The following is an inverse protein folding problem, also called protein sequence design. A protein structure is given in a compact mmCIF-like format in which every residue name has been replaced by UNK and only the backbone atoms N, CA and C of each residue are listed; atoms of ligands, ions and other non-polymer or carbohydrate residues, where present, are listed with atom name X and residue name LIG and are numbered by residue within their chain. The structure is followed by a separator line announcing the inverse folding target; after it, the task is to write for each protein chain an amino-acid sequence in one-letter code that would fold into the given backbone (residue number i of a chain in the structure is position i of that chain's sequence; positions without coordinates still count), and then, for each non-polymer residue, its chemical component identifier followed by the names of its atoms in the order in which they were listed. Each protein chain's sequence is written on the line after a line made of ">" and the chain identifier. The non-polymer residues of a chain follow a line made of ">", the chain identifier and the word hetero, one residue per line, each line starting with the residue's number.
data_IF_422780577271
#
_entry.id   IF_422780577271
#
_cell.length_a   1.000
_cell.length_b   1.000
_cell.length_c   1.000
_cell.angle_alpha   90.00
_cell.angle_beta   90.00
_cell.angle_gamma   90.00
#
_symmetry.space_group_name_H-M   'P 1'
#
loop_
_entity.id
_entity.type
_entity.pdbx_description
1 polymer ?
#
# COMPACT_ATOMS: atom_id res chain seq x y z
N UNK A 1 37.81 23.42 15.89
CA UNK A 1 36.93 22.31 15.95
C UNK A 1 35.39 23.19 15.71
N UNK A 2 35.29 23.73 14.48
CA UNK A 2 34.24 24.63 13.97
C UNK A 2 32.53 23.84 15.06
N UNK A 3 32.37 24.67 16.15
CA UNK A 3 31.39 24.68 16.51
C UNK A 3 30.27 25.06 14.98
N UNK A 4 29.52 24.08 14.82
CA UNK A 4 28.09 24.19 13.97
C UNK A 4 27.06 24.98 14.50
N UNK A 5 26.42 26.05 14.53
CA UNK A 5 25.17 26.44 14.83
C UNK A 5 23.63 25.91 14.81
N UNK A 6 23.16 25.82 15.51
CA UNK A 6 21.78 25.28 15.50
C UNK A 6 20.91 26.15 14.36
N UNK A 7 20.32 26.25 13.11
CA UNK A 7 19.82 27.12 12.51
C UNK A 7 18.14 26.81 13.36
N UNK A 8 17.49 26.88 13.96
CA UNK A 8 16.21 27.06 14.17
C UNK A 8 15.25 27.80 13.42
N UNK A 9 14.40 27.05 12.18
CA UNK A 9 13.57 27.69 10.91
C UNK A 9 12.38 28.33 12.00
N UNK A 10 11.74 29.05 11.96
CA UNK A 10 11.15 30.13 12.77
C UNK A 10 9.85 30.18 11.59
N UNK A 11 8.14 29.16 12.14
CA UNK A 11 6.73 29.40 11.98
C UNK A 11 6.75 30.04 13.05
N UNK A 12 6.94 31.04 13.84
CA UNK A 12 6.42 31.66 14.48
C UNK A 12 4.90 32.75 14.87
N UNK A 13 3.89 32.31 14.38
CA UNK A 13 2.46 32.73 15.02
C UNK A 13 2.98 34.06 16.06
N UNK A 14 3.38 35.03 16.08
CA UNK A 14 3.62 36.34 17.38
C UNK A 14 1.85 36.22 17.87
N UNK A 15 1.80 35.56 19.46
CA UNK A 15 0.91 36.47 20.12
C UNK A 15 1.18 36.63 21.74
N UNK A 16 1.51 37.73 21.73
CA UNK A 16 1.16 38.52 22.84
C UNK A 16 0.26 38.27 24.24
N UNK A 17 0.87 38.59 25.59
CA UNK A 17 0.00 37.93 26.90
C UNK A 17 -1.51 38.25 26.48
N UNK A 18 -2.08 37.39 26.37
CA UNK A 18 -3.38 37.04 26.48
C UNK A 18 -4.06 36.99 28.38
N UNK A 19 -4.95 38.22 29.00
CA UNK A 19 -5.34 37.90 30.40
C UNK A 19 -6.05 36.99 30.58
N UNK A 20 -6.27 35.90 31.26
CA UNK A 20 -7.25 34.94 31.71
C UNK A 20 -8.67 35.06 32.40
N UNK A 21 -9.44 35.31 31.71
CA UNK A 21 -10.99 35.45 31.65
C UNK A 21 -11.87 34.31 31.97
N UNK A 22 -12.52 33.97 32.84
CA UNK A 22 -13.07 32.79 33.56
C UNK A 22 -14.39 32.55 32.76
N UNK A 23 -15.20 32.16 31.89
CA UNK A 23 -16.70 31.52 31.69
C UNK A 23 -16.52 30.26 31.64
N UNK A 24 -17.51 29.37 32.40
CA UNK A 24 -17.82 28.01 32.64
C UNK A 24 -18.26 27.60 31.48
N UNK A 25 -17.60 26.27 30.81
CA UNK A 25 -18.05 25.44 29.66
C UNK A 25 -17.65 24.06 30.04
N UNK A 26 -18.95 23.13 30.28
CA UNK A 26 -19.20 21.78 30.92
C UNK A 26 -17.66 21.40 29.89
N UNK A 27 -16.88 20.28 31.04
CA UNK A 27 -15.90 19.36 30.11
C UNK A 27 -16.85 18.09 29.64
N UNK A 28 -16.96 18.15 28.37
CA UNK A 28 -17.07 17.06 28.05
C UNK A 28 -15.95 15.55 28.02
N UNK A 29 -16.58 14.52 29.03
CA UNK A 29 -15.30 13.83 28.94
C UNK A 29 -14.88 12.38 27.42
N UNK A 30 -14.06 12.75 26.77
CA UNK A 30 -13.45 12.17 26.07
C UNK A 30 -12.98 11.07 26.54
N UNK A 31 -13.10 9.32 25.81
CA UNK A 31 -12.56 8.34 26.16
C UNK A 31 -10.50 8.64 25.43
N UNK A 32 -10.03 8.52 26.60
CA UNK A 32 -8.27 9.19 25.71
C UNK A 32 -7.74 7.63 24.38
N UNK A 33 -8.85 6.12 24.41
CA UNK A 33 -7.80 4.94 24.00
C UNK A 33 -8.37 5.39 22.29
N UNK A 34 -9.46 6.22 21.96
CA UNK A 34 -10.04 6.29 20.99
C UNK A 34 -9.21 7.18 19.30
N UNK A 35 -8.78 8.23 20.09
CA UNK A 35 -8.36 9.23 19.18
C UNK A 35 -6.73 9.53 18.86
N UNK A 36 -6.01 8.25 19.62
CA UNK A 36 -4.68 7.90 19.35
C UNK A 36 -4.50 7.75 18.01
N UNK A 37 -5.42 6.51 16.91
CA UNK A 37 -5.33 6.23 16.03
C UNK A 37 -5.54 7.83 14.77
N UNK A 38 -6.77 8.41 14.97
CA UNK A 38 -6.54 9.34 14.31
C UNK A 38 -5.51 10.50 14.26
N UNK A 39 -4.78 10.17 15.25
CA UNK A 39 -3.57 11.43 15.73
C UNK A 39 -2.50 11.04 14.92
N UNK A 40 -2.36 9.62 15.21
CA UNK A 40 -1.28 8.71 14.00
C UNK A 40 -1.49 9.29 12.52
N UNK A 41 -3.06 9.27 11.89
CA UNK A 41 -2.79 9.54 10.73
C UNK A 41 -2.65 11.19 10.23
N UNK A 42 -2.83 11.64 11.40
CA UNK A 42 -2.71 13.48 11.42
C UNK A 42 -1.14 13.77 11.35
N UNK A 43 -0.13 13.07 11.88
CA UNK A 43 1.06 12.96 12.36
C UNK A 43 2.37 12.79 10.90
N UNK A 44 1.18 11.74 10.10
CA UNK A 44 1.79 11.50 9.02
C UNK A 44 1.39 12.55 7.63
N UNK A 45 0.21 12.52 7.98
CA UNK A 45 -0.77 13.33 6.87
C UNK A 45 -0.04 14.84 6.58
N UNK A 46 0.18 15.56 7.45
CA UNK A 46 0.61 16.90 8.00
C UNK A 46 2.20 16.83 7.57
N UNK A 47 3.08 15.98 8.04
CA UNK A 47 4.42 16.09 8.17
C UNK A 47 5.08 16.63 6.87
N UNK A 48 4.64 16.08 5.51
CA UNK A 48 5.32 16.94 4.86
C UNK A 48 4.95 18.39 4.41
N UNK A 49 4.17 18.81 5.38
CA UNK A 49 4.42 20.20 5.06
C UNK A 49 5.90 21.02 5.95
N UNK A 50 6.73 20.14 6.01
CA UNK A 50 7.87 20.19 6.56
C UNK A 50 8.90 19.94 5.85
N UNK A 51 9.41 20.12 4.88
CA UNK A 51 10.81 19.66 4.01
C UNK A 51 11.75 19.41 4.71
N UNK A 52 12.19 20.03 6.06
CA UNK A 52 12.87 19.32 6.43
C UNK A 52 13.20 18.24 7.03
N UNK A 53 11.90 17.43 7.04
CA UNK A 53 11.24 16.49 7.35
C UNK A 53 11.08 15.48 6.15
N UNK A 54 11.83 15.89 5.15
CA UNK A 54 11.18 15.09 3.97
C UNK A 54 11.96 13.73 4.11
N UNK A 55 10.79 12.54 4.08
CA UNK A 55 11.94 11.00 3.91
C UNK A 55 12.07 10.95 5.26
N UNK A 56 11.13 11.56 6.51
CA UNK A 56 11.79 11.12 7.89
C UNK A 56 10.20 10.63 8.27
N UNK A 57 10.50 10.09 9.56
CA UNK A 57 8.76 9.28 9.71
C UNK A 57 8.45 9.53 11.39
N UNK A 58 7.55 9.42 11.73
CA UNK A 58 6.92 9.98 13.41
C UNK A 58 6.91 8.85 14.26
N UNK A 59 7.60 8.12 14.95
CA UNK A 59 7.58 7.30 16.07
C UNK A 59 6.86 7.40 16.83
N UNK A 60 6.74 5.97 17.23
CA UNK A 60 5.70 5.83 19.06
C UNK A 60 5.40 6.94 19.40
N UNK A 61 4.52 7.35 19.91
CA UNK A 61 3.78 8.85 20.23
C UNK A 61 3.82 9.08 21.75
N UNK A 62 4.45 10.30 22.47
CA UNK A 62 4.43 10.13 23.67
C UNK A 62 3.33 11.26 24.45
N UNK A 63 2.21 10.87 25.47
CA UNK A 63 1.34 11.67 25.69
C UNK A 63 1.31 12.73 26.26
N UNK A 64 0.85 14.52 25.65
CA UNK A 64 1.26 15.76 26.29
C UNK A 64 -0.48 16.10 27.18
N UNK A 65 -0.26 16.85 28.62
CA UNK A 65 -0.66 16.87 28.86
C UNK A 65 -1.18 18.56 29.21
N UNK A 66 -1.92 19.30 29.80
CA UNK A 66 -2.40 20.30 29.86
C UNK A 66 -2.30 20.35 31.53
N UNK A 67 -1.63 21.99 31.86
CA UNK A 67 -1.74 21.69 33.39
C UNK A 67 -2.48 21.63 34.34
N UNK A 68 -3.69 21.39 33.81
CA UNK A 68 -4.83 20.75 34.34
C UNK A 68 -4.97 19.07 34.67
N UNK A 69 -4.19 18.55 33.95
CA UNK A 69 -4.10 17.22 33.49
C UNK A 69 -4.81 16.36 32.70
N UNK A 70 -5.85 17.33 31.52
CA UNK A 70 -6.29 17.21 30.23
C UNK A 70 -5.24 16.60 29.48
N UNK A 71 -5.53 15.78 28.25
CA UNK A 71 -5.01 15.45 27.00
C UNK A 71 -4.76 16.31 26.52
N UNK A 72 -3.75 16.71 25.46
CA UNK A 72 -3.53 17.69 25.19
C UNK A 72 -3.38 17.51 23.73
N UNK A 73 -1.97 16.97 23.60
CA UNK A 73 -1.69 16.59 22.43
C UNK A 73 -0.66 15.32 22.73
N UNK A 74 -0.11 14.45 21.52
CA UNK A 74 1.01 14.17 21.54
C UNK A 74 2.23 14.20 20.77
N UNK A 75 3.49 13.78 21.51
CA UNK A 75 4.63 13.95 21.20
C UNK A 75 5.26 13.29 20.05
N UNK A 76 5.32 13.03 18.76
CA UNK A 76 6.21 12.03 18.47
C UNK A 76 7.60 12.52 17.82
N UNK A 77 8.42 11.37 17.96
CA UNK A 77 9.83 11.73 17.54
C UNK A 77 10.10 11.77 15.92
N UNK A 78 10.60 12.21 15.34
CA UNK A 78 11.11 12.18 13.72
C UNK A 78 11.94 11.56 13.66
N UNK A 79 12.42 10.69 12.54
CA UNK A 79 13.37 9.66 12.38
C UNK A 79 13.57 9.87 10.62
N UNK A 80 14.77 9.62 10.57
CA UNK A 80 15.28 9.34 8.87
C UNK A 80 16.53 8.53 9.09
N UNK A 81 16.31 7.49 8.32
CA UNK A 81 17.47 6.60 8.38
C UNK A 81 17.72 6.05 9.82
N UNK A 82 16.85 5.54 10.86
CA UNK A 82 17.23 5.30 12.13
C UNK A 82 17.72 5.98 13.26
N UNK A 83 17.89 7.57 12.18
CA UNK A 83 17.99 8.40 13.38
C UNK A 83 16.90 9.99 13.77
N UNK A 84 17.14 9.98 15.06
CA UNK A 84 16.22 11.11 15.33
C UNK A 84 16.69 12.73 14.97
N UNK A 85 15.49 12.88 13.93
CA UNK A 85 16.22 14.37 13.30
C UNK A 85 15.44 15.26 13.70
N UNK A 86 14.33 15.27 14.51
CA UNK A 86 13.63 16.14 15.09
C UNK A 86 11.98 15.49 16.25
N UNK A 87 11.08 16.54 16.00
CA UNK A 87 10.11 16.06 16.70
C UNK A 87 8.66 16.71 15.97
N UNK A 88 7.60 16.11 16.25
CA UNK A 88 6.18 17.18 16.25
C UNK A 88 5.61 16.62 16.83
N UNK A 89 4.75 18.09 17.64
CA UNK A 89 3.69 17.88 18.48
C UNK A 89 2.09 17.92 17.85
N UNK A 90 1.40 16.86 17.68
CA UNK A 90 0.45 16.73 17.29
C UNK A 90 -0.85 16.57 18.39
N UNK A 91 -2.21 18.05 17.96
CA UNK A 91 -3.37 17.89 18.90
C UNK A 91 -3.88 16.26 18.86
N UNK A 92 -4.19 16.54 20.65
CA UNK A 92 -5.25 15.09 20.65
C UNK A 92 -6.37 15.86 21.01
N UNK A 93 -6.61 17.22 21.44
CA UNK A 93 -7.50 17.73 21.95
C UNK A 93 -8.70 18.21 21.16
N UNK A 94 -9.71 17.99 20.72
CA UNK A 94 -11.00 18.30 20.51
C UNK A 94 -11.00 19.60 20.29
N UNK A 95 -10.41 20.48 21.13
CA UNK A 95 -10.94 22.00 21.24
C UNK A 95 -9.59 22.46 20.65
N UNK A 96 -8.62 21.95 20.34
CA UNK A 96 -7.56 22.86 19.82
C UNK A 96 -7.86 22.12 17.88
N UNK A 97 -6.85 23.11 17.44
CA UNK A 97 -7.18 22.24 15.50
C UNK A 97 -6.61 20.84 15.55
N UNK A 98 -7.26 20.10 14.38
CA UNK A 98 -6.09 18.80 13.88
C UNK A 98 -5.42 19.16 13.30
N UNK A 99 -4.04 19.23 13.76
CA UNK A 99 -2.63 19.70 13.10
C UNK A 99 -1.76 19.42 13.64
N UNK A 100 -0.64 19.53 13.29
CA UNK A 100 1.07 19.95 14.15
C UNK A 100 0.53 21.30 14.94
N UNK A 101 0.81 20.88 15.68
CA UNK A 101 1.07 22.30 16.91
C UNK A 101 2.26 23.05 16.92
N UNK A 102 3.19 22.08 16.47
CA UNK A 102 4.77 22.25 16.96
C UNK A 102 5.49 21.40 16.30
N UNK A 103 6.53 21.60 15.31
CA UNK A 103 7.58 20.87 14.80
C UNK A 103 9.20 21.83 15.65
N UNK A 104 9.93 20.85 15.81
CA UNK A 104 11.37 21.17 16.29
C UNK A 104 12.37 19.92 15.52
N UNK A 105 13.80 20.60 15.42
CA UNK A 105 14.77 20.19 15.13
C UNK A 105 16.06 19.32 15.95
N UNK A 106 16.29 18.24 16.26
CA UNK A 106 17.11 18.17 17.10
C UNK A 106 17.36 16.68 17.35
N UNK A 107 17.78 15.91 17.94
CA UNK A 107 18.19 14.75 18.72
C UNK A 107 17.05 14.84 20.03
N UNK A 108 16.76 15.42 20.63
CA UNK A 108 16.14 15.44 22.10
C UNK A 108 15.02 15.96 21.94
N UNK A 109 13.99 15.43 22.64
CA UNK A 109 12.25 15.90 22.61
C UNK A 109 11.91 16.69 23.81
N UNK A 110 11.14 17.29 23.26
CA UNK A 110 10.70 18.05 24.96
C UNK A 110 10.56 16.89 25.95
N UNK A 111 9.82 15.93 26.10
CA UNK A 111 9.31 14.62 26.83
C UNK A 111 10.68 13.97 27.28
N UNK A 112 11.66 14.40 26.58
CA UNK A 112 12.98 13.70 26.91
C UNK A 112 14.05 14.71 27.53
N UNK A 113 14.15 16.03 27.44
CA UNK A 113 14.48 17.00 28.42
C UNK A 113 13.77 17.31 29.80
N UNK A 114 12.31 17.47 29.30
CA UNK A 114 11.49 16.51 30.33
C UNK A 114 11.61 16.21 31.75
N UNK A 115 12.15 14.58 30.95
CA UNK A 115 12.73 13.43 32.10
C UNK A 115 13.99 13.93 32.44
N UNK A 116 14.52 14.17 31.83
CA UNK A 116 16.06 14.38 32.48
C UNK A 116 15.18 15.99 34.37
N UNK A 117 14.63 16.91 33.70
CA UNK A 117 14.22 17.57 35.04
C UNK A 117 13.61 16.71 35.88
N UNK A 118 13.13 15.41 35.72
CA UNK A 118 12.10 14.92 36.82
C UNK A 118 13.18 14.36 37.60
N UNK A 119 14.22 13.26 37.32
CA UNK A 119 14.90 12.98 37.83
C UNK A 119 15.61 13.77 38.58
N UNK A 120 15.95 15.40 37.83
CA UNK A 120 16.66 16.46 38.52
C UNK A 120 15.83 16.90 39.80
N UNK A 121 14.41 16.61 40.09
CA UNK A 121 13.71 17.00 40.69
C UNK A 121 13.28 15.41 41.57
N UNK A 122 13.87 14.67 41.62
CA UNK A 122 13.45 13.41 42.66
C UNK A 122 11.92 13.26 41.69
N UNK A 123 11.36 13.29 40.94
CA UNK A 123 10.05 12.93 40.66
C UNK A 123 9.86 11.52 39.89
N UNK A 124 9.06 10.55 40.29
CA UNK A 124 8.76 9.66 40.31
C UNK A 124 7.29 8.95 39.33
N UNK A 125 6.40 9.54 39.77
CA UNK A 125 5.02 9.74 39.64
C UNK A 125 4.40 11.23 38.65
N UNK A 126 4.84 11.24 37.32
CA UNK A 126 4.73 12.63 36.72
C UNK A 126 4.01 12.76 35.25
N UNK A 127 3.35 13.71 34.53
CA UNK A 127 2.95 13.76 33.45
C UNK A 127 4.06 15.16 33.09
N UNK A 128 4.39 14.88 31.35
CA UNK A 128 4.76 15.97 30.82
C UNK A 128 4.12 17.03 29.90
N UNK A 129 3.70 17.87 30.23
CA UNK A 129 2.62 19.63 30.52
C UNK A 129 3.47 20.51 29.38
N UNK A 130 2.58 20.48 28.33
CA UNK A 130 2.52 21.18 26.97
C UNK A 130 2.04 22.45 27.46
N UNK A 131 2.79 23.84 27.83
CA UNK A 131 2.16 25.42 27.55
C UNK A 131 1.86 26.00 26.49
N UNK A 132 1.62 25.21 25.28
CA UNK A 132 2.22 26.09 23.66
C UNK A 132 3.07 26.46 23.69
N UNK A 133 3.71 27.11 22.48
CA UNK A 133 4.42 27.85 22.41
C UNK A 133 5.88 27.64 23.04
N UNK A 134 6.56 26.41 22.34
CA UNK A 134 7.98 25.91 22.99
C UNK A 134 8.09 25.70 24.39
N UNK A 135 6.83 26.09 25.32
CA UNK A 135 7.18 25.75 26.88
C UNK A 135 6.88 24.22 27.50
N UNK A 136 7.25 23.63 28.02
CA UNK A 136 6.91 22.58 29.06
C UNK A 136 7.22 22.20 30.41
N UNK A 137 6.82 21.31 30.90
CA UNK A 137 6.69 21.15 32.27
C UNK A 137 6.06 19.75 32.66
N UNK A 138 6.32 19.53 34.08
CA UNK A 138 6.07 18.09 34.69
C UNK A 138 4.90 18.77 35.38
N UNK A 139 3.77 17.55 35.44
CA UNK A 139 2.55 17.86 36.56
C UNK A 139 2.86 16.73 37.67
N UNK A 140 3.14 16.83 38.33
CA UNK A 140 3.33 15.60 39.91
C UNK A 140 2.02 16.25 41.10
N UNK A 141 0.99 15.42 41.37
CA UNK A 141 0.15 15.06 42.15
C UNK A 141 -0.75 16.69 41.79
N UNK A 142 -0.24 17.93 42.91
CA UNK A 142 -1.44 19.14 42.92
C UNK A 142 0.05 20.18 42.23
N UNK A 143 1.12 19.87 41.79
CA UNK A 143 1.51 20.74 41.35
C UNK A 143 2.30 20.70 39.87
N UNK A 144 2.85 21.70 39.43
CA UNK A 144 3.06 21.77 37.93
C UNK A 144 4.33 22.23 38.22
N UNK A 145 5.36 21.78 37.53
CA UNK A 145 7.02 22.46 37.86
C UNK A 145 7.28 23.22 35.88
N UNK A 146 7.70 24.31 36.13
CA UNK A 146 7.90 24.12 34.65
C UNK A 146 9.39 24.09 34.22
N UNK A 147 9.53 24.43 32.86
CA UNK A 147 11.11 23.89 32.32
C UNK A 147 12.02 24.54 32.79
N UNK A 148 12.14 26.00 33.80
CA UNK A 148 13.25 26.07 34.80
C UNK A 148 12.93 26.03 36.20
N UNK A 149 12.19 24.57 37.01
CA UNK A 149 12.30 23.80 37.55
C UNK A 149 11.76 24.84 38.69
N UNK A 150 10.94 25.71 37.79
CA UNK A 150 9.50 26.59 39.29
C UNK A 150 8.64 25.69 39.44
N UNK A 151 8.15 25.86 40.31
CA UNK A 151 6.64 25.11 41.00
C UNK A 151 5.75 25.84 40.83
N UNK A 152 5.02 25.41 40.36
CA UNK A 152 3.47 26.27 40.22
C UNK A 152 2.18 25.04 40.92
N UNK A 153 1.30 25.20 41.73
CA UNK A 153 0.29 25.35 42.13
C UNK A 153 -0.52 24.92 40.82
N UNK A 154 -1.20 23.60 40.55
CA UNK A 154 -1.94 23.27 39.83
C UNK A 154 -3.12 23.71 39.61
N UNK A 155 -3.55 24.37 38.32
CA UNK A 155 -4.67 24.99 37.86
C UNK A 155 -6.14 23.81 38.09
N UNK A 156 -6.98 24.73 38.54
CA UNK A 156 -8.55 23.47 38.46
C UNK A 156 -8.86 23.18 37.23
N UNK A 157 -8.49 24.71 36.40
CA UNK A 157 -8.62 24.30 35.45
C UNK A 157 -7.82 25.45 34.04
N UNK A 158 -7.15 24.82 32.96
CA UNK A 158 -6.49 25.49 32.03
C UNK A 158 -7.48 25.91 30.90
N UNK A 159 -7.22 26.84 30.34
CA UNK A 159 -7.58 27.59 29.16
C UNK A 159 -6.48 27.83 28.27
N UNK A 160 -6.67 26.70 27.52
CA UNK A 160 -5.90 27.22 26.04
C UNK A 160 -6.31 28.67 25.13
N UNK A 161 -5.60 29.49 25.14
CA UNK A 161 -5.78 30.94 24.44
C UNK A 161 -5.73 30.67 23.14
N UNK A 162 -4.98 29.91 22.26
CA UNK A 162 -5.15 29.66 20.93
C UNK A 162 -5.46 28.97 20.24
N UNK A 163 -7.05 29.52 19.21
CA UNK A 163 -7.10 28.46 18.52
C UNK A 163 -7.73 27.38 18.55
N UNK A 164 -8.80 27.78 20.01
CA UNK A 164 -10.08 26.97 20.00
C UNK A 164 -11.08 27.79 19.36
N UNK A 165 -11.50 27.49 18.16
CA UNK A 165 -12.78 28.02 17.85
C UNK A 165 -13.67 26.85 17.42
N UNK A 166 -14.98 26.97 17.46
CA UNK A 166 -15.71 26.19 17.34
C UNK A 166 -16.05 25.66 15.91
N UNK A 167 -14.97 25.72 14.86
CA UNK A 167 -14.63 24.85 13.70
C UNK A 167 -13.40 23.97 13.85
N UNK A 168 -12.86 23.81 14.76
CA UNK A 168 -12.25 22.82 15.27
C UNK A 168 -12.63 21.60 15.65
N UNK A 169 -13.51 21.68 16.04
CA UNK A 169 -14.93 20.88 16.94
C UNK A 169 -15.57 19.91 15.50
N UNK A 170 -15.42 20.76 14.63
CA UNK A 170 -16.35 20.12 12.72
C UNK A 170 -15.38 19.38 12.46
N UNK A 171 -14.09 20.14 12.33
CA UNK A 171 -12.47 19.58 11.51
C UNK A 171 -12.39 17.85 12.16
N UNK A 172 -12.72 18.01 13.24
CA UNK A 172 -12.40 16.44 14.38
C UNK A 172 -13.15 15.92 13.44
N UNK A 173 -14.53 16.13 13.67
CA UNK A 173 -15.58 15.41 13.31
C UNK A 173 -15.64 14.88 11.44
N UNK A 174 -15.10 15.65 10.21
CA UNK A 174 -14.80 15.42 9.48
C UNK A 174 -13.53 14.08 9.44
N UNK A 175 -12.79 14.65 10.14
CA UNK A 175 -11.38 13.48 10.13
C UNK A 175 -11.81 12.63 10.96
N UNK A 176 -12.25 12.03 11.49
CA UNK A 176 -13.36 10.96 12.17
C UNK A 176 -13.99 10.49 11.22
N UNK A 177 -14.94 10.74 10.66
CA UNK A 177 -15.84 10.45 9.50
C UNK A 177 -15.39 9.73 7.96
N UNK A 178 -13.76 10.32 7.98
CA UNK A 178 -13.05 10.11 6.56
C UNK A 178 -12.56 9.35 6.98
N UNK A 179 -12.20 9.10 8.23
CA UNK A 179 -11.23 7.85 8.82
C UNK A 179 -11.77 6.43 8.96
N UNK A 180 -12.87 6.26 8.32
CA UNK A 180 -13.64 5.03 7.94
C UNK A 180 -13.31 4.30 6.67
N UNK A 181 -12.75 5.56 5.31
CA UNK A 181 -13.04 4.64 4.41
C UNK A 181 -11.51 4.70 4.07
N UNK A 182 -10.56 5.50 4.70
CA UNK A 182 -9.20 5.35 4.37
C UNK A 182 -8.42 4.00 4.59
N UNK A 183 -8.23 3.46 3.68
CA UNK A 183 -6.83 2.37 3.95
C UNK A 183 -6.02 2.85 4.95
N UNK A 184 -5.95 1.80 5.87
CA UNK A 184 -4.70 2.36 7.11
C UNK A 184 -3.13 2.12 6.16
N UNK A 185 -2.65 3.43 6.05
CA UNK A 185 -1.27 3.47 6.14
C UNK A 185 -0.93 3.37 7.36
N UNK A 186 -0.80 2.06 7.69
CA UNK A 186 -0.01 2.40 8.92
C UNK A 186 1.54 3.17 9.52
N UNK A 187 1.68 3.61 10.51
CA UNK A 187 2.83 4.11 10.99
C UNK A 187 3.84 3.23 10.78
N UNK A 188 4.14 2.41 10.83
CA UNK A 188 4.71 1.41 10.27
C UNK A 188 6.04 2.13 9.04
N UNK A 189 6.93 1.31 9.28
CA UNK A 189 8.43 1.78 7.97
C UNK A 189 8.29 0.75 7.40
N UNK A 190 8.46 0.61 6.01
CA UNK A 190 8.96 -0.17 5.41
C UNK A 190 10.26 -1.14 5.63
N UNK A 191 9.93 -2.38 6.16
CA UNK A 191 11.53 -3.30 6.72
C UNK A 191 11.90 -3.62 5.39
N UNK A 192 11.02 -4.46 4.50
CA UNK A 192 11.78 -4.86 3.39
C UNK A 192 11.16 -4.80 1.93
N UNK A 193 11.34 -4.10 1.02
CA UNK A 193 10.56 -4.49 -0.06
C UNK A 193 11.12 -5.13 -1.47
N UNK A 194 10.21 -5.80 -2.40
CA UNK A 194 11.19 -5.97 -3.76
C UNK A 194 9.74 -6.05 -4.92
N UNK A 195 10.05 -5.21 -5.58
CA UNK A 195 9.39 -4.82 -6.65
C UNK A 195 9.85 -5.51 -8.05
N UNK A 196 8.94 -6.59 -9.20
CA UNK A 196 9.44 -6.46 -10.01
C UNK A 196 8.53 -5.63 -11.58
N UNK A 197 9.39 -4.92 -11.62
CA UNK A 197 8.94 -4.03 -12.27
C UNK A 197 8.96 -4.00 -14.11
N UNK A 198 9.27 -5.30 -14.36
CA UNK A 198 9.26 -5.40 -15.63
C UNK A 198 8.12 -6.53 -16.38
N UNK A 199 7.42 -6.69 -15.04
CA UNK A 199 6.61 -8.04 -15.26
C UNK A 199 5.10 -6.48 -16.25
N UNK A 200 4.30 -7.04 -17.48
CA UNK A 200 3.73 -6.67 -17.98
C UNK A 200 2.58 -6.42 -17.08
N UNK A 201 1.96 -5.11 -16.85
CA UNK A 201 0.45 -5.01 -16.24
C UNK A 201 -0.71 -5.29 -17.21
N UNK A 202 -0.97 -6.33 -17.61
CA UNK A 202 -2.03 -6.65 -18.03
C UNK A 202 -3.70 -6.23 -18.05
N UNK A 203 -4.49 -6.08 -18.68
CA UNK A 203 -5.82 -6.06 -18.39
C UNK A 203 -6.51 -6.94 -19.36
N UNK A 204 -8.32 -7.29 -18.94
CA UNK A 204 -9.34 -7.52 -19.85
C UNK A 204 -9.73 -6.47 -20.82
N UNK A 205 -9.18 -5.60 -20.79
CA UNK A 205 -9.60 -4.09 -21.23
C UNK A 205 -8.44 -3.44 -22.44
N UNK A 206 -7.32 -4.26 -22.41
CA UNK A 206 -6.23 -3.81 -23.31
C UNK A 206 -6.57 -4.16 -24.61
N UNK A 207 -6.49 -3.06 -25.84
CA UNK A 207 -7.30 -3.16 -27.10
C UNK A 207 -6.35 -4.65 -27.82
N UNK A 208 -7.16 -5.82 -27.63
CA UNK A 208 -6.92 -6.66 -28.28
C UNK A 208 -8.20 -7.27 -29.26
N UNK A 209 -7.60 -6.99 -30.15
CA UNK A 209 -8.49 -7.59 -31.46
C UNK A 209 -9.22 -7.05 -32.51
N UNK A 210 -9.33 -5.57 -33.39
CA UNK A 210 -9.87 -5.17 -34.10
C UNK A 210 -9.38 -4.08 -35.00
N UNK A 211 -8.49 -3.51 -34.73
CA UNK A 211 -7.90 -2.18 -35.21
C UNK A 211 -6.63 -2.42 -35.89
N UNK A 212 -5.63 -3.77 -35.35
CA UNK A 212 -4.36 -3.67 -35.98
C UNK A 212 -3.83 -4.84 -36.83
N UNK A 213 -3.50 -4.77 -38.42
CA UNK A 213 -3.30 -5.60 -39.21
C UNK A 213 -2.00 -6.51 -38.52
N UNK A 214 -1.84 -7.53 -39.60
CA UNK A 214 -1.18 -8.61 -38.77
C UNK A 214 0.30 -8.55 -39.29
N UNK A 215 1.12 -8.96 -38.05
CA UNK A 215 2.66 -8.58 -38.07
C UNK A 215 2.75 -8.93 -39.13
N UNK A 216 4.09 -8.45 -39.73
CA UNK A 216 4.54 -8.90 -40.74
C UNK A 216 5.40 -10.32 -41.05
N UNK A 217 5.10 -11.54 -40.95
CA UNK A 217 5.78 -12.45 -40.84
C UNK A 217 4.19 -13.59 -40.63
N UNK A 218 3.63 -13.29 -40.37
CA UNK A 218 2.04 -14.27 -40.45
C UNK A 218 2.10 -14.33 -41.51
N UNK A 219 1.98 -15.49 -42.38
CA UNK A 219 1.98 -15.97 -43.84
C UNK A 219 0.62 -15.24 -44.50
N UNK A 220 0.68 -14.55 -45.79
CA UNK A 220 0.07 -13.89 -46.36
C UNK A 220 -1.20 -14.95 -46.64
N UNK A 221 -2.06 -15.83 -46.29
CA UNK A 221 -3.54 -16.14 -46.92
C UNK A 221 -3.61 -15.95 -48.09
N UNK A 222 -3.65 -17.01 -48.78
CA UNK A 222 -3.65 -16.62 -50.45
C UNK A 222 -5.14 -16.87 -50.72
N UNK A 223 -5.28 -15.39 -51.48
CA UNK A 223 -6.38 -14.71 -52.17
C UNK A 223 -7.44 -15.65 -52.99
N UNK A 224 -7.52 -17.23 -52.87
CA UNK A 224 -7.95 -17.53 -54.08
C UNK A 224 -9.21 -18.75 -53.13
N UNK A 225 -9.14 -18.60 -52.25
CA UNK A 225 -10.40 -19.32 -51.33
C UNK A 225 -10.82 -18.35 -50.82
N UNK A 226 -11.96 -17.72 -51.71
CA UNK A 226 -13.19 -16.81 -51.55
C UNK A 226 -14.51 -17.15 -52.12
N UNK A 227 -14.88 -18.36 -51.82
CA UNK A 227 -16.43 -18.90 -52.81
C UNK A 227 -16.58 -19.49 -51.65
N UNK A 228 -18.56 -19.48 -51.01
CA UNK A 228 -19.14 -20.58 -50.24
C UNK A 228 -18.83 -19.93 -48.54
N UNK A 229 -20.10 -19.88 -47.99
CA UNK A 229 -19.64 -20.31 -46.76
C UNK A 229 -19.68 -21.80 -46.50
N UNK A 230 -18.40 -22.10 -45.99
CA UNK A 230 -17.85 -23.54 -46.31
C UNK A 230 -16.67 -23.53 -45.32
N UNK A 231 -16.77 -24.27 -44.16
CA UNK A 231 -15.92 -25.23 -43.48
C UNK A 231 -14.67 -24.70 -43.86
N UNK A 232 -13.92 -23.86 -43.92
CA UNK A 232 -12.73 -23.11 -44.67
C UNK A 232 -11.96 -22.02 -43.60
N UNK A 233 -12.10 -22.00 -42.76
CA UNK A 233 -11.53 -21.44 -41.29
C UNK A 233 -10.76 -22.05 -41.27
N UNK A 234 -9.31 -21.54 -40.72
CA UNK A 234 -8.31 -21.74 -39.91
C UNK A 234 -8.68 -22.00 -38.74
N UNK A 235 -8.74 -23.78 -38.35
CA UNK A 235 -9.46 -23.47 -36.89
C UNK A 235 -8.38 -22.19 -35.83
N UNK A 236 -7.45 -22.04 -36.39
CA UNK A 236 -6.42 -21.41 -34.79
C UNK A 236 -7.21 -20.02 -35.67
N UNK A 237 -7.94 -19.36 -36.14
CA UNK A 237 -8.31 -18.27 -37.15
C UNK A 237 -8.90 -16.74 -35.36
N UNK A 238 -9.25 -17.61 -34.00
CA UNK A 238 -9.06 -17.27 -33.03
C UNK A 238 -7.94 -16.86 -32.55
N UNK A 239 -6.45 -17.01 -32.94
CA UNK A 239 -5.48 -16.86 -32.03
C UNK A 239 -4.40 -15.57 -32.54
N UNK A 240 -4.46 -14.38 -31.47
CA UNK A 240 -4.24 -13.22 -31.78
C UNK A 240 -5.08 -12.37 -31.92
N UNK A 241 -5.08 -11.12 -32.51
CA UNK A 241 -6.26 -10.22 -32.62
C UNK A 241 -7.16 -10.25 -33.59
N UNK A 242 -7.83 -11.34 -33.63
CA UNK A 242 -9.04 -11.71 -34.17
C UNK A 242 -10.00 -11.89 -33.49
N UNK A 243 -11.06 -11.50 -33.58
CA UNK A 243 -12.28 -12.60 -32.48
C UNK A 243 -12.26 -13.40 -32.50
N UNK A 244 -12.20 -13.63 -30.75
CA UNK A 244 -12.17 -14.84 -30.41
C UNK A 244 -13.58 -15.65 -29.89
N UNK A 245 -14.20 -17.25 -29.92
CA UNK A 245 -14.68 -17.44 -29.43
C UNK A 245 -15.67 -17.30 -28.20
N UNK A 246 -14.90 -16.60 -27.25
CA UNK A 246 -14.92 -16.34 -25.42
C UNK A 246 -15.46 -15.50 -25.30
N UNK A 247 -16.19 -14.51 -26.38
CA UNK A 247 -16.88 -13.44 -25.69
C UNK A 247 -15.97 -12.12 -25.55
N UNK A 248 -15.95 -11.25 -24.25
CA UNK A 248 -15.66 -10.40 -23.98
C UNK A 248 -14.41 -10.45 -22.94
N UNK A 249 -14.25 -11.35 -22.48
CA UNK A 249 -13.93 -11.76 -21.40
C UNK A 249 -12.67 -13.30 -21.01
N UNK A 250 -11.11 -13.33 -21.83
CA UNK A 250 -10.31 -14.14 -21.85
C UNK A 250 -9.98 -15.00 -20.09
N UNK A 251 -10.41 -14.20 -19.01
CA UNK A 251 -10.67 -14.78 -17.86
C UNK A 251 -9.37 -14.46 -16.75
N UNK A 252 -9.62 -14.30 -15.65
CA UNK A 252 -8.67 -13.76 -14.61
C UNK A 252 -7.31 -14.67 -15.29
N UNK A 253 -7.41 -16.50 -15.11
CA UNK A 253 -6.02 -16.96 -14.72
C UNK A 253 -5.31 -16.75 -16.38
N UNK A 254 -5.77 -16.86 -17.34
CA UNK A 254 -4.96 -16.81 -18.42
C UNK A 254 -4.34 -15.46 -18.72
N UNK A 255 -4.75 -14.55 -18.22
CA UNK A 255 -4.70 -13.35 -18.07
C UNK A 255 -3.50 -12.72 -17.19
N UNK A 256 -3.52 -13.47 -15.95
CA UNK A 256 -2.57 -13.46 -15.30
C UNK A 256 -1.41 -14.65 -15.53
N UNK A 257 -1.53 -15.43 -15.70
CA UNK A 257 -0.19 -16.31 -16.39
C UNK A 257 0.43 -16.30 -17.72
N UNK A 258 -0.31 -14.97 -18.42
CA UNK A 258 0.69 -14.33 -20.00
C UNK A 258 1.05 -13.63 -19.16
N UNK A 259 1.14 -12.52 -18.34
CA UNK A 259 2.15 -11.74 -17.88
C UNK A 259 3.31 -12.75 -17.36
N UNK A 260 3.08 -13.78 -16.81
CA UNK A 260 4.10 -14.89 -16.41
C UNK A 260 4.96 -15.02 -17.37
N UNK A 261 4.50 -15.21 -18.73
CA UNK A 261 5.05 -15.70 -19.69
C UNK A 261 5.50 -15.09 -20.40
N UNK A 262 5.30 -13.38 -20.57
CA UNK A 262 6.10 -12.61 -21.51
C UNK A 262 7.03 -11.41 -20.41
N UNK A 263 6.86 -12.01 -18.68
CA UNK A 263 8.26 -11.84 -18.25
C UNK A 263 9.38 -12.29 -18.97
N UNK A 264 9.22 -13.29 -19.13
CA UNK A 264 10.71 -14.04 -19.46
C UNK A 264 10.98 -14.14 -21.35
N UNK A 265 9.64 -14.46 -21.54
CA UNK A 265 9.42 -14.16 -23.61
C UNK A 265 9.31 -12.69 -23.42
N UNK A 266 10.00 -11.82 -23.93
CA UNK A 266 9.64 -10.59 -23.82
C UNK A 266 9.59 -10.09 -25.39
N UNK A 267 10.00 -11.31 -26.45
CA UNK A 267 9.29 -11.42 -27.57
C UNK A 267 7.71 -10.96 -27.73
N UNK A 268 7.10 -11.61 -26.88
CA UNK A 268 5.49 -11.58 -26.99
C UNK A 268 4.99 -10.31 -26.06
N UNK A 269 5.58 -9.02 -25.88
CA UNK A 269 4.67 -7.67 -25.30
C UNK A 269 4.36 -6.94 -25.93
N UNK A 270 4.32 -7.03 -27.74
CA UNK A 270 3.45 -6.14 -27.92
C UNK A 270 2.25 -6.59 -28.23
N UNK A 271 1.23 -6.00 -28.69
CA UNK A 271 -0.36 -6.10 -28.49
C UNK A 271 -0.72 -7.43 -29.33
N UNK A 272 -0.21 -7.86 -30.29
CA UNK A 272 -0.35 -8.94 -30.89
C UNK A 272 -0.22 -10.25 -30.43
N UNK A 273 0.66 -10.39 -29.77
CA UNK A 273 1.50 -11.48 -29.09
C UNK A 273 0.67 -11.70 -27.84
N UNK A 274 0.34 -10.46 -27.40
CA UNK A 274 -0.26 -10.51 -25.95
C UNK A 274 -1.41 -11.30 -26.14
N UNK A 275 -2.22 -10.80 -27.28
CA UNK A 275 -3.70 -11.86 -27.33
C UNK A 275 -3.23 -12.97 -27.50
N UNK A 276 -1.91 -13.12 -28.53
CA UNK A 276 -2.06 -14.51 -29.15
C UNK A 276 -1.55 -15.73 -28.11
N UNK A 277 -0.32 -15.36 -26.35
CA UNK A 277 -0.67 -15.74 -25.89
C UNK A 277 -1.23 -16.35 -24.49
N UNK A 278 -2.64 -14.79 -24.43
CA UNK A 278 -3.59 -15.19 -23.82
C UNK A 278 -4.83 -16.26 -24.29
N UNK A 279 -4.55 -15.92 -25.68
CA UNK A 279 -6.05 -17.26 -26.31
C UNK A 279 -5.23 -18.41 -25.85
N UNK A 280 -3.48 -19.12 -26.69
CA UNK A 280 -3.10 -19.86 -26.02
C UNK A 280 -3.14 -20.74 -24.62
N UNK A 281 -3.41 -20.01 -23.87
CA UNK A 281 -3.41 -20.53 -22.34
C UNK A 281 -5.14 -20.03 -21.81
N UNK A 282 -5.52 -19.88 -22.09
CA UNK A 282 -7.39 -20.09 -22.28
C UNK A 282 -7.34 -21.34 -22.80
N UNK A 283 -6.66 -21.45 -24.14
CA UNK A 283 -7.01 -23.07 -24.25
C UNK A 283 -6.25 -24.19 -23.41
N UNK A 284 -5.02 -23.84 -23.18
CA UNK A 284 -4.16 -24.68 -22.16
C UNK A 284 -4.61 -24.80 -20.90
N UNK A 285 -5.67 -23.96 -20.35
CA UNK A 285 -5.91 -23.77 -19.15
C UNK A 285 -7.33 -24.28 -19.14
N UNK A 286 -7.87 -25.36 -19.98
CA UNK A 286 -9.59 -25.23 -20.51
C UNK A 286 -10.24 -24.29 -20.05
N UNK A 287 -9.93 -22.86 -20.03
CA UNK A 287 -10.85 -21.93 -19.63
C UNK A 287 -12.08 -22.28 -20.52
N UNK A 288 -13.06 -21.99 -19.54
CA UNK A 288 -15.01 -21.82 -20.52
C UNK A 288 -14.89 -20.40 -21.53
N UNK A 289 -16.01 -20.76 -21.78
CA UNK A 289 -16.71 -19.60 -22.87
C UNK A 289 -16.99 -18.23 -21.78
N UNK A 290 -17.14 -18.80 -20.44
CA UNK A 290 -17.71 -17.22 -19.74
C UNK A 290 -16.01 -16.76 -19.00
N UNK A 291 -14.90 -17.47 -19.46
CA UNK A 291 -13.68 -17.41 -18.80
C UNK A 291 -13.48 -17.57 -17.15
N UNK A 292 -14.23 -18.99 -16.64
CA UNK A 292 -13.78 -19.46 -15.70
C UNK A 292 -12.79 -20.85 -15.90
N UNK A 293 -12.02 -20.23 -15.25
CA UNK A 293 -10.33 -21.21 -15.50
C UNK A 293 -10.99 -22.15 -13.34
N UNK A 294 -10.49 -23.91 -13.98
CA UNK A 294 -10.59 -24.36 -12.36
C UNK A 294 -9.24 -23.78 -12.10
N UNK A 295 -9.17 -24.24 -11.22
CA UNK A 295 -7.76 -23.65 -10.36
C UNK A 295 -6.69 -25.02 -10.45
N UNK A 296 -7.01 -26.21 -10.52
CA UNK A 296 -6.37 -27.22 -10.98
C UNK A 296 -5.71 -26.98 -12.58
N UNK A 297 -6.78 -26.49 -13.34
CA UNK A 297 -5.89 -26.31 -14.57
C UNK A 297 -4.63 -25.50 -15.05
N UNK A 298 -5.25 -24.44 -13.98
CA UNK A 298 -3.80 -23.50 -13.74
C UNK A 298 -2.48 -23.68 -14.34
N UNK A 299 -2.35 -24.88 -13.13
CA UNK A 299 -0.49 -24.94 -13.57
C UNK A 299 -0.37 -25.70 -14.36
N UNK A 300 -0.48 -27.22 -14.88
CA UNK A 300 -1.01 -27.40 -15.85
C UNK A 300 -1.29 -27.06 -16.87
N UNK A 301 -1.76 -26.09 -17.55
CA UNK A 301 -2.03 -25.22 -18.71
C UNK A 301 -0.77 -24.30 -18.84
N UNK A 302 -0.25 -24.28 -17.83
CA UNK A 302 1.17 -23.50 -18.21
C UNK A 302 2.24 -24.23 -18.64
N UNK A 303 2.08 -25.45 -17.68
CA UNK A 303 3.28 -26.14 -19.01
C UNK A 303 2.88 -26.34 -19.91
N UNK A 304 1.53 -26.76 -20.67
CA UNK A 304 1.54 -27.48 -21.90
C UNK A 304 1.37 -26.29 -22.69
N UNK A 305 1.88 -25.09 -22.36
CA UNK A 305 2.30 -23.52 -22.87
C UNK A 305 3.12 -23.44 -24.02
N UNK A 306 4.24 -23.73 -23.84
CA UNK A 306 5.33 -24.16 -24.80
C UNK A 306 5.00 -25.29 -25.69
N UNK A 307 4.37 -26.52 -25.67
CA UNK A 307 4.34 -27.62 -26.76
C UNK A 307 2.98 -26.84 -28.10
N UNK A 308 2.24 -25.42 -27.53
CA UNK A 308 0.91 -25.57 -28.05
C UNK A 308 1.56 -24.24 -28.91
N UNK A 309 2.45 -23.47 -28.15
CA UNK A 309 2.96 -21.90 -28.86
C UNK A 309 4.07 -23.14 -30.31
N UNK A 310 4.44 -23.69 -29.61
CA UNK A 310 5.27 -24.50 -31.19
C UNK A 310 4.63 -24.71 -31.88
N UNK A 311 3.67 -25.73 -31.62
CA UNK A 311 2.61 -26.33 -32.53
C UNK A 311 2.26 -25.44 -33.70
N UNK A 312 1.43 -23.92 -33.05
CA UNK A 312 1.13 -23.37 -33.42
C UNK A 312 2.11 -22.27 -34.31
N UNK A 313 3.32 -22.38 -34.04
CA UNK A 313 4.54 -21.66 -34.67
C UNK A 313 4.77 -22.49 -36.09
N UNK A 314 4.91 -23.69 -36.05
CA UNK A 314 5.01 -24.77 -36.75
C UNK A 314 3.95 -24.47 -37.79
N UNK A 315 2.48 -24.60 -37.71
CA UNK A 315 1.26 -24.41 -38.48
C UNK A 315 1.36 -22.75 -38.83
N UNK A 316 2.44 -21.91 -38.49
CA UNK A 316 3.06 -20.52 -38.89
C UNK A 316 1.55 -19.55 -38.75
N UNK A 317 0.78 -19.79 -37.60
CA UNK A 317 -0.38 -18.77 -36.87
C UNK A 317 0.91 -17.89 -36.21
N UNK A 318 1.64 -18.40 -35.42
CA UNK A 318 2.20 -17.16 -34.49
C UNK A 318 3.48 -17.35 -35.43
N UNK A 319 4.20 -15.96 -36.02
CA UNK A 319 5.38 -15.52 -35.92
C UNK A 319 6.37 -15.81 -35.63
N UNK A 320 6.97 -16.12 -33.85
CA UNK A 320 7.88 -16.13 -33.32
C UNK A 320 7.64 -17.28 -32.36
N UNK A 321 8.73 -18.14 -32.56
CA UNK A 321 8.75 -19.70 -31.23
C UNK A 321 8.82 -19.03 -29.70
N UNK A 322 8.05 -19.64 -28.94
CA UNK A 322 8.55 -19.91 -27.65
C UNK A 322 10.21 -19.53 -26.99
N UNK A 323 10.56 -19.20 -26.17
CA UNK A 323 11.75 -19.66 -25.99
C UNK A 323 12.04 -20.35 -24.44
N UNK A 324 10.96 -20.42 -23.59
CA UNK A 324 10.70 -21.05 -22.37
C UNK A 324 9.46 -22.09 -22.13
N UNK A 325 10.00 -23.16 -21.82
CA UNK A 325 8.99 -23.81 -21.18
C UNK A 325 8.50 -23.76 -19.92
N UNK A 326 7.78 -24.35 -19.10
CA UNK A 326 7.38 -24.06 -17.84
C UNK A 326 7.20 -25.21 -16.98
N UNK A 327 7.99 -25.20 -15.66
CA UNK A 327 7.38 -26.39 -14.45
C UNK A 327 6.53 -25.35 -13.63
N UNK A 328 5.54 -26.23 -12.94
CA UNK A 328 4.81 -25.57 -12.17
C UNK A 328 4.29 -26.54 -10.58
N UNK A 329 3.94 -25.57 -9.44
CA UNK A 329 4.04 -26.38 -8.06
C UNK A 329 3.09 -25.38 -7.77
N UNK A 330 1.74 -26.39 -7.41
CA UNK A 330 0.09 -25.67 -7.12
C UNK A 330 0.15 -26.12 -5.27
N UNK A 331 0.26 -25.31 -4.39
CA UNK A 331 -0.14 -25.33 -3.26
C UNK A 331 -1.12 -25.09 -2.73
N UNK A 332 -2.00 -25.87 -2.49
CA UNK A 332 -3.86 -25.54 -2.34
C UNK A 332 -4.08 -25.44 -1.33
N UNK A 333 -4.84 -23.90 -0.41
CA UNK A 333 -4.91 -22.98 0.34
C UNK A 333 -3.66 -23.03 1.48
N UNK A 334 -2.85 -22.53 1.53
CA UNK A 334 -1.27 -22.39 1.89
C UNK A 334 -2.32 -21.90 3.23
N UNK A 335 -1.58 -21.43 4.31
CA UNK A 335 -1.84 -20.16 5.61
C UNK A 335 -0.93 -19.33 4.98
N UNK A 336 -1.56 -18.25 5.36
CA UNK A 336 -1.01 -16.78 5.16
C UNK A 336 1.04 -17.16 5.12
N UNK A 337 1.38 -17.53 6.38
CA UNK A 337 2.71 -17.70 6.70
C UNK A 337 3.52 -18.39 5.31
N UNK A 338 2.59 -19.21 4.97
CA UNK A 338 2.98 -19.98 4.45
C UNK A 338 3.49 -18.83 2.44
N UNK A 339 1.72 -18.89 2.69
CA UNK A 339 1.98 -17.93 1.08
C UNK A 339 3.17 -16.63 0.94
N UNK A 340 3.28 -16.44 2.19
CA UNK A 340 4.01 -15.15 2.30
C UNK A 340 6.08 -15.35 2.14
N UNK A 341 6.21 -16.36 2.51
CA UNK A 341 7.11 -17.29 2.64
C UNK A 341 7.81 -17.47 0.95
N UNK A 342 6.55 -18.39 0.12
CA UNK A 342 7.13 -18.62 -0.87
C UNK A 342 6.89 -17.19 -2.00
N UNK A 343 6.02 -16.61 -1.74
CA UNK A 343 6.04 -15.02 -2.03
C UNK A 343 7.39 -14.35 -2.18
N UNK A 344 7.95 -14.60 -0.81
CA UNK A 344 9.27 -13.71 -0.51
C UNK A 344 10.55 -14.81 -1.11
N UNK A 345 10.54 -15.65 -1.23
CA UNK A 345 11.49 -16.60 -1.81
C UNK A 345 11.50 -16.39 -2.98
N UNK A 346 9.99 -16.30 -4.27
CA UNK A 346 10.22 -16.21 -5.64
C UNK A 346 10.21 -15.00 -5.78
N UNK A 347 9.56 -14.13 -5.63
CA UNK A 347 10.05 -12.59 -5.70
C UNK A 347 11.53 -12.28 -5.34
N UNK A 348 12.04 -12.83 -4.43
CA UNK A 348 13.61 -12.74 -3.98
C UNK A 348 14.47 -13.21 -5.41
N UNK A 349 13.85 -14.25 -6.25
CA UNK A 349 14.77 -14.91 -7.32
C UNK A 349 14.70 -14.38 -8.55
N UNK A 350 13.74 -12.75 -8.43
CA UNK A 350 13.06 -12.85 -9.63
C UNK A 350 11.89 -13.24 -10.73
N UNK A 351 11.23 -14.43 -10.02
CA UNK A 351 10.57 -15.20 -10.26
C UNK A 351 8.66 -14.58 -10.15
N UNK A 352 8.38 -14.02 -11.08
CA UNK A 352 6.91 -13.65 -10.88
C UNK A 352 5.79 -15.20 -10.31
N UNK A 353 4.67 -14.98 -9.57
CA UNK A 353 3.61 -16.17 -8.90
C UNK A 353 2.61 -15.82 -9.35
N UNK A 354 1.91 -16.58 -9.39
CA UNK A 354 0.04 -16.57 -9.34
C UNK A 354 -0.41 -17.13 -8.29
N UNK A 355 -1.24 -15.78 -7.71
CA UNK A 355 -2.00 -16.19 -6.13
C UNK A 355 -3.83 -16.13 -7.10
N UNK A 356 -4.25 -17.86 -6.41
CA UNK A 356 -5.60 -17.39 -6.62
C UNK A 356 -6.75 -17.34 -5.35
N UNK A 357 -7.23 -16.50 -5.53
CA UNK A 357 -7.87 -16.29 -4.36
C UNK A 357 -9.91 -16.12 -4.05
N UNK A 358 -10.52 -16.58 -3.30
CA UNK A 358 -12.15 -16.06 -3.11
C UNK A 358 -12.28 -14.02 -2.60
N UNK A 359 -11.59 -14.04 -1.91
CA UNK A 359 -11.30 -12.77 -1.55
C UNK A 359 -9.66 -12.41 -1.33
N UNK A 360 -9.13 -10.96 -1.46
CA UNK A 360 -8.49 -10.40 -0.54
C UNK A 360 -8.92 -8.59 -0.33
N UNK A 361 -8.29 -7.72 0.25
CA UNK A 361 -8.25 -6.55 0.71
C UNK A 361 -6.78 -5.62 0.50
N UNK A 362 -7.21 -4.93 -0.26
CA UNK A 362 -5.72 -3.59 -0.37
C UNK A 362 -6.71 -1.98 -0.37
N UNK A 363 -5.39 -1.07 -0.15
CA UNK A 363 -5.73 0.10 0.05
C UNK A 363 -6.88 1.22 -1.47
N UNK A 364 -7.14 0.43 -2.43
CA UNK A 364 -7.28 1.16 -3.17
C UNK A 364 -7.90 -0.39 -4.43
N UNK A 365 -8.08 -1.71 -3.94
CA UNK A 365 -8.83 -2.68 -4.56
C UNK A 365 -9.00 -3.63 -3.52
N UNK A 366 -10.68 -4.58 -3.78
CA UNK A 366 -11.06 -5.45 -2.89
C UNK A 366 -12.04 -6.19 -3.95
N UNK A 367 -11.58 -7.57 -3.86
CA UNK A 367 -12.48 -8.51 -4.28
C UNK A 367 -13.07 -9.31 -3.10
N UNK A 368 -14.00 -10.00 -3.55
CA UNK A 368 -14.52 -11.14 -2.67
C UNK A 368 -15.48 -11.90 -3.17
N UNK A 369 -16.39 -12.95 -2.46
CA UNK A 369 -17.08 -14.31 -3.14
C UNK A 369 -17.13 -14.80 -4.45
N UNK A 370 -15.83 -14.52 -5.72
CA UNK A 370 -15.39 -15.18 -6.15
C UNK A 370 -13.99 -15.35 -6.15
N UNK A 371 -13.15 -16.28 -6.68
CA UNK A 371 -12.10 -16.90 -7.17
C UNK A 371 -11.55 -15.92 -8.04
N UNK A 372 -10.61 -15.35 -7.43
CA UNK A 372 -9.43 -14.41 -8.64
C UNK A 372 -8.26 -15.07 -8.95
N UNK A 373 -7.90 -14.92 -10.12
CA UNK A 373 -6.56 -15.27 -10.35
C UNK A 373 -5.49 -13.99 -10.33
N UNK A 374 -4.54 -13.84 -9.75
CA UNK A 374 -3.67 -12.83 -9.80
C UNK A 374 -2.26 -12.68 -10.00
N UNK A 375 -1.37 -12.11 -10.92
CA UNK A 375 0.09 -12.01 -10.47
C UNK A 375 0.68 -11.40 -9.74
N UNK A 376 1.48 -12.13 -9.18
CA UNK A 376 2.39 -11.46 -8.15
C UNK A 376 3.15 -10.75 -8.28
N UNK A 377 3.66 -9.81 -8.11
CA UNK A 377 4.70 -9.21 -8.71
C UNK A 377 6.11 -8.13 -8.01
N UNK A 378 5.38 -8.76 -6.47
CA UNK A 378 5.98 -7.90 -5.46
C UNK A 378 5.91 -8.66 -3.66
N UNK A 379 5.99 -7.49 -2.98
CA UNK A 379 6.05 -8.00 -1.56
C UNK A 379 6.54 -6.60 -0.97
N UNK A 380 6.07 -6.19 0.68
CA UNK A 380 6.14 -5.25 1.34
C UNK A 380 6.43 -6.09 2.63
N UNK A 381 7.48 -5.69 3.71
CA UNK A 381 6.79 -6.07 5.00
C UNK A 381 7.17 -4.35 5.99
N UNK A 382 6.35 -4.38 6.87
CA UNK A 382 6.64 -3.10 7.72
C UNK A 382 7.22 -3.66 9.12
N UNK A 383 7.51 -2.99 9.85
CA UNK A 383 8.13 -2.47 11.21
C UNK A 383 7.08 -3.07 12.17
N UNK A 384 5.64 -3.45 12.18
CA UNK A 384 4.60 -3.52 12.97
C UNK A 384 4.39 -5.21 12.20
N UNK A 385 4.92 -5.78 11.32
CA UNK A 385 4.93 -7.33 11.61
C UNK A 385 3.35 -7.32 9.95
N UNK A 386 3.07 -6.12 9.55
CA UNK A 386 2.33 -6.31 8.66
C UNK A 386 2.68 -6.82 7.53
N UNK A 387 2.50 -7.60 6.45
CA UNK A 387 3.02 -7.76 4.80
C UNK A 387 2.11 -7.70 4.06
N UNK A 388 2.29 -7.12 2.83
CA UNK A 388 1.65 -7.16 1.81
C UNK A 388 2.66 -7.14 0.70
N UNK A 389 1.48 -8.14 -0.80
CA UNK A 389 1.42 -8.43 -1.92
C UNK A 389 1.22 -7.09 -2.30
N UNK A 390 2.35 -6.77 -3.56
CA UNK A 390 1.68 -6.57 -5.02
C UNK A 390 1.53 -7.45 -5.97
N UNK A 391 0.70 -6.87 -6.41
CA UNK A 391 -0.44 -7.37 -7.05
C UNK A 391 -0.73 -6.93 -8.63
N UNK A 392 -1.07 -7.52 -9.93
CA UNK A 392 -1.69 -6.94 -11.09
C UNK A 392 -2.64 -7.70 -10.94
N UNK A 393 -3.79 -6.59 -11.29
CA UNK A 393 -5.31 -7.11 -10.47
C UNK A 393 -5.87 -7.83 -11.77
N UNK A 394 -5.68 -8.17 -13.19
CA UNK A 394 -5.92 -8.28 -14.64
C UNK A 394 -7.24 -7.30 -14.91
N UNK A 395 -7.78 -6.44 -14.02
CA UNK A 395 -8.92 -5.83 -13.88
C UNK A 395 -8.18 -4.51 -14.91
N UNK A 396 -9.11 -3.93 -16.15
CA UNK A 396 -9.01 -2.69 -16.33
C UNK A 396 -10.20 -1.38 -15.27
N UNK A 397 -10.52 -0.65 -15.95
CA UNK A 397 -10.66 0.84 -15.65
C UNK A 397 -12.36 0.17 -14.97
N UNK A 398 -12.95 0.42 -13.74
CA UNK A 398 -12.41 1.48 -12.90
C UNK A 398 -11.27 0.95 -11.64
N UNK A 399 -10.73 -0.35 -11.73
CA UNK A 399 -9.88 -0.58 -10.94
C UNK A 399 -8.61 -0.40 -11.47
N UNK A 400 -7.42 -0.20 -10.47
CA UNK A 400 -6.14 -0.05 -10.42
C UNK A 400 -4.89 -1.02 -11.37
N UNK A 401 -4.70 -0.87 -12.18
CA UNK A 401 -3.82 -2.05 -13.14
C UNK A 401 -2.89 -2.89 -12.02
N UNK A 402 -2.49 -2.31 -10.96
CA UNK A 402 -1.33 -2.65 -9.90
C UNK A 402 -2.27 -2.06 -8.40
N UNK A 403 -2.09 -3.36 -7.46
CA UNK A 403 -2.40 -2.94 -6.00
C UNK A 403 -1.84 -3.96 -4.82
N UNK A 404 -1.73 -3.06 -3.91
CA UNK A 404 -1.18 -4.05 -2.70
C UNK A 404 -2.37 -4.17 -1.96
N UNK A 405 -1.75 -5.40 -1.67
CA UNK A 405 -3.01 -6.32 -0.91
C UNK A 405 -2.18 -6.48 0.49
N UNK A 406 -3.21 -6.59 1.59
CA UNK A 406 -2.95 -7.24 3.12
C UNK A 406 -2.71 -8.59 3.18
N UNK A 407 -1.82 -8.90 3.37
CA UNK A 407 -1.84 -10.37 3.60
C UNK A 407 -2.85 -10.83 4.55
N UNK A 408 -2.77 -10.26 5.16
CA UNK A 408 -4.24 -11.01 6.32
C UNK A 408 -5.60 -10.67 5.81
N UNK A 409 -5.92 -10.09 4.86
CA UNK A 409 -6.98 -10.04 4.00
C UNK A 409 -7.19 -10.98 3.25
N UNK A 410 -6.33 -12.09 2.54
CA UNK A 410 -6.65 -13.30 1.64
C UNK A 410 -7.67 -13.94 2.29
N UNK A 411 -8.17 -14.39 1.34
CA UNK A 411 -10.15 -15.69 2.00
C UNK A 411 -8.89 -17.05 1.88
N UNK A 412 -9.71 -17.53 2.55
CA UNK A 412 -9.39 -19.14 3.00
C UNK A 412 -9.07 -19.81 1.72
N UNK A 413 -10.42 -19.59 1.11
CA UNK A 413 -9.92 -20.77 -0.68
C UNK A 413 -9.33 -20.05 -1.28
N UNK A 414 -7.96 -20.55 -1.41
CA UNK A 414 -7.38 -19.65 -1.87
C UNK A 414 -5.60 -21.28 -2.87
N UNK A 415 -5.31 -20.50 -3.98
CA UNK A 415 -3.68 -21.58 -3.87
C UNK A 415 -2.75 -20.66 -4.50
N UNK A 416 -1.82 -20.77 -4.34
CA UNK A 416 -0.12 -20.20 -4.66
C UNK A 416 0.38 -21.12 -5.75
N UNK A 417 0.09 -21.07 -7.12
CA UNK A 417 0.68 -21.22 -8.39
C UNK A 417 2.32 -20.84 -8.25
N UNK A 418 3.50 -21.68 -7.68
CA UNK A 418 4.72 -21.48 -8.66
C UNK A 418 5.34 -22.09 -9.31
N UNK A 419 5.73 -20.91 -10.42
CA UNK A 419 5.94 -21.14 -11.37
C UNK A 419 7.82 -20.98 -11.91
N UNK A 420 8.44 -22.15 -12.92
CA UNK A 420 9.96 -22.35 -12.97
C UNK A 420 10.17 -22.44 -14.18
N UNK A 421 10.65 -21.42 -14.98
CA UNK A 421 10.89 -21.70 -16.66
C UNK A 421 12.10 -22.36 -16.55
N UNK A 422 12.44 -22.67 -17.77
CA UNK A 422 13.11 -23.85 -18.31
C UNK A 422 13.44 -23.21 -19.80
N UNK A 423 14.86 -22.64 -20.51
CA UNK A 423 15.17 -22.15 -21.33
C UNK A 423 15.30 -23.29 -22.17
N UNK A 424 14.40 -23.39 -23.49
CA UNK A 424 14.55 -24.19 -24.29
C UNK A 424 15.86 -23.81 -25.57
N UNK A 425 16.78 -24.28 -25.95
CA UNK A 425 17.63 -24.54 -26.26
C UNK A 425 17.89 -24.60 -28.05
#
# INVERSE_FOLDING_TARGET
>A
MKKKFLVVLFLGVLLLGGVVISTPVKAGGNNRKDILPVVRKLAIRELHKFPEFSGAIPTNPVPLYFPDGELAAYEFKVVRRGQTIGYIIVSANKKLPPTILEAGMGPETPSEIMKKLAKKKGLHNYKVVYFAGLEYGLLSKDKVIDSRGMEHRKPNYYQFIAGASPDSINKWATIESTSYSSSYTSTSTITSEKILYDVPAWTSTDEGGASEPLPPGANSINPNLMSVYSSTSNPYDYIGPNPDPWKEYDGCAPIAASMVVAYYDTQYRNDWYREAIIDILHETMKTDYEGWTDPSNIGPGIEDFYDRAMYLYHEGVIGIAPTYSYTTSTITDPDNSLIFTYVWLEISTDTPLLLTASAANGSDFKWAGVLHTVTVTGYRTYSDGEKYLLIHTTYGSPYPLKAWILLDSIGEVRSLTLINPVKMG
#
